data_IF_838948155072
#
_entry.id   IF_838948155072
#
_cell.length_a   1.000
_cell.length_b   1.000
_cell.length_c   1.000
_cell.angle_alpha   90.00
_cell.angle_beta   90.00
_cell.angle_gamma   90.00
#
_symmetry.space_group_name_H-M   'P 1'
#
loop_
_entity.id
_entity.type
_entity.pdbx_description
1 polymer ?
#
# COMPACT_ATOMS: atom_id res chain seq x y z
N UNK A 1 11.73 13.20 -24.77
CA UNK A 1 11.20 14.05 -23.58
C UNK A 1 12.57 14.30 -23.19
N UNK A 2 12.68 15.73 -22.75
CA UNK A 2 14.16 15.91 -22.22
C UNK A 2 13.98 15.87 -20.57
N UNK A 3 14.92 15.47 -20.21
CA UNK A 3 14.70 14.98 -18.45
C UNK A 3 14.18 15.95 -17.82
N UNK A 4 14.27 16.75 -17.83
CA UNK A 4 13.76 18.06 -17.20
C UNK A 4 12.22 18.44 -17.03
N UNK A 5 11.95 17.84 -18.17
CA UNK A 5 10.23 18.08 -18.18
C UNK A 5 9.77 16.67 -17.91
N UNK A 6 10.46 15.53 -17.53
CA UNK A 6 10.08 14.06 -17.33
C UNK A 6 10.40 14.41 -15.65
N UNK A 7 10.81 15.24 -14.86
CA UNK A 7 10.77 15.51 -13.71
C UNK A 7 10.01 16.14 -12.98
N UNK A 8 9.81 17.34 -14.19
CA UNK A 8 8.60 18.20 -13.89
C UNK A 8 6.89 17.55 -13.70
N UNK A 9 7.22 16.35 -14.56
CA UNK A 9 5.44 15.34 -14.93
C UNK A 9 5.44 14.53 -13.70
N UNK A 10 6.57 14.03 -13.36
CA UNK A 10 6.77 12.95 -11.87
C UNK A 10 6.18 13.44 -10.72
N UNK A 11 7.37 14.90 -10.47
CA UNK A 11 6.48 15.65 -9.62
C UNK A 11 5.37 16.40 -9.49
N UNK A 12 4.72 16.90 -10.69
CA UNK A 12 3.53 17.22 -10.89
C UNK A 12 2.06 16.05 -10.37
N UNK A 13 2.80 14.79 -10.53
CA UNK A 13 1.72 13.87 -10.54
C UNK A 13 1.92 13.31 -8.94
N UNK A 14 3.02 13.66 -8.43
CA UNK A 14 3.36 13.66 -6.88
C UNK A 14 2.24 14.13 -6.29
N UNK A 15 2.56 15.46 -6.48
CA UNK A 15 1.89 16.67 -5.84
C UNK A 15 0.22 16.10 -5.66
N UNK A 16 -0.52 16.21 -7.24
CA UNK A 16 -1.76 15.54 -7.17
C UNK A 16 -2.29 14.66 -6.23
N UNK A 17 -1.35 13.80 -6.36
CA UNK A 17 -1.62 11.86 -6.00
C UNK A 17 -1.80 12.24 -4.64
N UNK A 18 -0.76 12.87 -3.89
CA UNK A 18 -0.30 13.13 -2.43
C UNK A 18 -1.84 13.32 -1.93
N UNK A 19 -2.30 14.99 -2.54
CA UNK A 19 -3.65 15.49 -2.24
C UNK A 19 -4.63 14.14 -1.91
N UNK A 20 -4.97 13.62 -3.28
CA UNK A 20 -6.16 12.75 -3.46
C UNK A 20 -5.91 11.52 -2.64
N UNK A 21 -4.76 10.93 -2.43
CA UNK A 21 -4.60 9.39 -1.49
C UNK A 21 -4.87 9.90 -0.08
N UNK A 22 -4.62 11.23 0.28
CA UNK A 22 -4.95 11.68 1.64
C UNK A 22 -6.55 11.72 2.25
N UNK A 23 -6.79 11.96 1.22
CA UNK A 23 -8.59 12.21 1.23
C UNK A 23 -9.52 11.00 1.30
N UNK A 24 -9.02 10.13 0.52
CA UNK A 24 -9.39 8.93 0.44
C UNK A 24 -9.75 8.08 1.41
N UNK A 25 -8.60 8.08 2.08
CA UNK A 25 -8.26 6.58 3.50
C UNK A 25 -8.02 7.34 4.66
N UNK A 26 -8.46 8.57 5.18
CA UNK A 26 -8.69 9.10 6.57
C UNK A 26 -9.43 8.37 7.14
N UNK A 27 -9.17 7.10 6.97
CA UNK A 27 -10.07 6.28 7.95
C UNK A 27 -10.26 4.29 8.04
N UNK A 28 -9.07 3.88 9.32
CA UNK A 28 -9.98 2.57 9.09
C UNK A 28 -9.50 1.34 8.39
N UNK A 29 -8.48 0.97 8.23
CA UNK A 29 -8.27 -0.37 8.28
C UNK A 29 -8.25 -0.87 10.25
N UNK A 30 -9.15 -0.30 10.75
CA UNK A 30 -9.18 -1.27 12.07
C UNK A 30 -9.86 -2.21 11.42
N UNK A 31 -8.89 -3.59 11.91
CA UNK A 31 -9.30 -4.77 11.41
C UNK A 31 -10.64 -5.34 11.88
N UNK A 32 -11.15 -5.69 11.38
CA UNK A 32 -12.81 -6.55 12.20
C UNK A 32 -12.27 -6.90 12.75
N UNK A 33 -11.08 -8.27 12.63
CA UNK A 33 -10.91 -9.04 13.25
C UNK A 33 -9.99 -9.26 14.38
N UNK A 34 -9.88 -9.32 15.69
CA UNK A 34 -8.51 -9.67 16.53
C UNK A 34 -8.02 -10.78 16.07
N UNK A 35 -7.41 -10.84 15.03
CA UNK A 35 -6.50 -12.21 14.84
C UNK A 35 -5.46 -12.71 15.66
N UNK A 36 -4.87 -13.63 15.76
CA UNK A 36 -3.42 -14.09 16.26
C UNK A 36 -2.06 -13.65 15.71
N UNK A 37 -2.40 -12.03 15.77
CA UNK A 37 -1.28 -11.00 15.25
C UNK A 37 -0.17 -11.08 15.79
N UNK A 38 1.03 -10.75 15.07
CA UNK A 38 2.53 -10.94 15.67
C UNK A 38 3.15 -10.19 16.44
N UNK A 39 2.00 -8.72 16.93
CA UNK A 39 2.26 -7.35 17.41
C UNK A 39 1.18 -7.38 18.77
N UNK A 40 1.88 -7.28 19.77
CA UNK A 40 1.36 -7.00 21.02
C UNK A 40 0.80 -5.72 21.38
N UNK A 41 -1.12 -5.90 21.56
CA UNK A 41 -1.86 -4.43 21.36
C UNK A 41 -2.01 -4.29 22.76
N UNK A 42 -2.67 -5.04 23.81
CA UNK A 42 -2.57 -4.87 24.82
C UNK A 42 -3.39 -5.93 25.97
N UNK A 43 -3.23 -5.84 27.49
CA UNK A 43 -3.81 -7.31 27.87
C UNK A 43 -5.05 -6.72 28.40
N UNK A 44 -6.46 -8.03 28.53
CA UNK A 44 -7.28 -7.32 29.38
C UNK A 44 -7.57 -8.36 29.89
N UNK A 45 -8.01 -8.47 31.06
CA UNK A 45 -8.79 -9.64 32.35
C UNK A 45 -9.87 -10.95 31.16
N UNK A 46 -8.99 -12.10 31.13
CA UNK A 46 -9.76 -13.36 31.09
C UNK A 46 -11.25 -13.14 30.66
N UNK A 47 -11.77 -13.92 29.69
CA UNK A 47 -13.10 -14.04 30.03
C UNK A 47 -13.73 -15.46 29.33
N UNK A 48 -15.00 -16.17 29.71
CA UNK A 48 -14.85 -17.52 29.86
C UNK A 48 -15.04 -18.11 28.10
N UNK A 49 -14.08 -18.72 27.34
CA UNK A 49 -13.97 -18.95 26.16
C UNK A 49 -12.75 -18.62 25.61
N UNK A 50 -11.97 -18.06 25.91
CA UNK A 50 -10.65 -17.68 26.12
C UNK A 50 -9.76 -18.98 25.86
N UNK A 51 -8.92 -18.50 25.13
CA UNK A 51 -7.79 -19.73 24.75
C UNK A 51 -6.56 -19.36 25.87
N UNK A 52 -6.55 -20.20 26.77
CA UNK A 52 -5.77 -20.30 28.12
C UNK A 52 -4.51 -19.96 28.08
N UNK A 53 -3.84 -20.62 26.70
CA UNK A 53 -2.29 -20.35 25.97
C UNK A 53 -2.13 -18.90 26.06
N UNK A 54 -2.98 -17.73 25.64
CA UNK A 54 -2.44 -16.79 26.20
C UNK A 54 -2.43 -15.81 27.26
N UNK A 55 -3.14 -16.26 28.38
CA UNK A 55 -2.43 -15.43 29.48
C UNK A 55 -1.08 -14.76 29.80
N UNK A 56 -1.14 -13.67 30.01
CA UNK A 56 0.04 -13.30 30.63
C UNK A 56 0.06 -13.53 31.94
N UNK A 57 1.07 -14.45 32.59
CA UNK A 57 1.18 -14.82 33.59
C UNK A 57 1.79 -13.68 34.81
N UNK A 58 2.30 -12.94 34.50
CA UNK A 58 3.08 -11.41 35.08
C UNK A 58 2.16 -10.63 35.41
N UNK A 59 0.92 -10.05 34.23
CA UNK A 59 -0.01 -9.61 34.83
C UNK A 59 -0.61 -10.00 35.87
N UNK A 60 -1.17 -11.28 35.62
CA UNK A 60 -2.06 -12.04 36.38
C UNK A 60 -1.68 -11.99 38.08
N UNK A 61 -0.29 -12.45 37.87
CA UNK A 61 0.33 -12.45 39.31
C UNK A 61 0.44 -11.01 40.09
N UNK A 62 0.47 -9.95 39.06
CA UNK A 62 0.32 -8.79 40.29
C UNK A 62 -0.61 -8.55 40.37
N UNK A 63 -1.88 -8.19 40.00
CA UNK A 63 -3.03 -8.50 40.24
C UNK A 63 -3.98 -9.40 40.53
N UNK A 64 -3.79 -10.46 40.39
CA UNK A 64 -4.37 -11.73 41.33
C UNK A 64 -5.47 -12.37 40.57
N UNK A 65 -5.75 -11.82 38.85
CA UNK A 65 -6.83 -12.30 38.48
C UNK A 65 -6.60 -12.61 36.95
N UNK A 66 -6.73 -13.82 36.05
CA UNK A 66 -6.24 -13.78 34.98
C UNK A 66 -6.13 -12.93 34.24
N UNK A 67 -5.38 -12.26 33.20
CA UNK A 67 -5.15 -11.82 32.18
C UNK A 67 -4.71 -12.11 31.14
N UNK A 68 -5.47 -12.05 29.86
CA UNK A 68 -4.93 -12.67 28.01
C UNK A 68 -3.80 -11.22 27.61
N UNK A 69 -2.81 -11.80 26.72
CA UNK A 69 -2.48 -10.66 25.59
C UNK A 69 -3.93 -10.89 24.63
N UNK A 70 -3.64 -9.35 24.01
CA UNK A 70 -4.45 -9.18 23.35
C UNK A 70 -3.33 -8.92 21.70
N UNK A 71 -3.34 -9.58 20.62
CA UNK A 71 -2.13 -9.51 19.74
C UNK A 71 -2.79 -8.73 18.82
N UNK A 72 -2.10 -7.66 18.07
CA UNK A 72 -3.12 -7.31 16.48
C UNK A 72 -2.39 -7.40 15.81
N UNK A 73 -3.19 -7.85 14.32
CA UNK A 73 -2.44 -8.44 13.20
C UNK A 73 -2.35 -7.26 12.40
N UNK A 74 -0.94 -6.90 11.96
CA UNK A 74 0.01 -5.98 11.68
C UNK A 74 -0.04 -6.62 10.03
N UNK A 75 -1.31 -6.48 9.10
CA UNK A 75 -1.09 -7.16 7.60
C UNK A 75 -0.45 -5.98 7.01
N UNK A 76 0.98 -6.16 6.14
CA UNK A 76 1.39 -6.07 5.27
C UNK A 76 0.64 -6.46 4.21
N UNK A 77 -0.35 -5.88 3.02
CA UNK A 77 -0.78 -6.01 1.93
C UNK A 77 0.27 -5.76 1.02
N UNK A 78 0.51 -6.83 -0.28
CA UNK A 78 0.78 -6.21 -1.62
C UNK A 78 0.08 -6.17 -2.42
N UNK A 79 0.21 -4.94 -2.98
CA UNK A 79 -0.40 -4.45 -4.32
C UNK A 79 -0.18 -4.90 -5.23
N UNK A 80 -0.52 -5.27 -6.35
CA UNK A 80 -0.10 -5.53 -7.85
C UNK A 80 -0.71 -4.32 -9.24
N UNK A 81 0.06 -3.59 -9.28
CA UNK A 81 -0.22 -3.00 -10.59
C UNK A 81 0.21 -3.74 -11.72
N UNK A 82 -1.05 -4.34 -12.77
CA UNK A 82 -0.98 -4.78 -14.16
C UNK A 82 -1.47 -3.47 -14.73
N UNK A 83 -0.52 -3.29 -15.76
CA UNK A 83 -0.49 -1.94 -16.27
C UNK A 83 -0.42 -2.22 -17.81
N UNK A 84 -0.89 -2.40 -19.07
CA UNK A 84 -1.01 -2.34 -20.41
C UNK A 84 -0.11 -1.15 -20.84
N UNK A 85 1.39 -1.17 -21.49
CA UNK A 85 1.99 -0.76 -22.65
C UNK A 85 2.04 -0.91 -23.94
N UNK A 86 0.50 -1.42 -24.48
CA UNK A 86 0.71 -1.51 -25.74
C UNK A 86 0.68 0.13 -26.42
N UNK A 87 0.97 0.00 -28.05
CA UNK A 87 1.09 0.80 -28.59
C UNK A 87 -0.73 1.81 -28.90
N UNK A 88 -1.79 0.63 -27.98
CA UNK A 88 -2.97 1.58 -27.97
C UNK A 88 -3.16 2.95 -26.83
N UNK A 89 -2.22 3.17 -26.30
CA UNK A 89 -2.26 3.98 -25.45
C UNK A 89 -1.50 5.23 -26.14
N UNK A 90 -1.16 4.91 -26.99
CA UNK A 90 0.04 6.20 -27.54
C UNK A 90 -1.27 7.13 -28.67
N UNK A 91 -2.51 6.84 -28.23
CA UNK A 91 -3.62 7.21 -29.01
C UNK A 91 -4.79 8.00 -27.82
N UNK A 92 -4.78 9.43 -28.24
CA UNK A 92 -5.68 10.04 -27.06
C UNK A 92 -5.50 11.77 -27.65
N UNK A 93 -6.71 12.32 -26.79
CA UNK A 93 -7.30 13.79 -26.97
C UNK A 93 -5.72 14.86 -26.87
N UNK A 94 -5.84 15.61 -28.44
CA UNK A 94 -4.58 16.49 -28.42
C UNK A 94 -3.81 17.33 -26.59
N UNK A 95 -4.76 16.82 -25.17
CA UNK A 95 -3.90 17.96 -24.51
C UNK A 95 -3.63 16.42 -23.25
N UNK A 96 -3.95 15.62 -23.54
CA UNK A 96 -3.14 14.37 -22.68
C UNK A 96 -3.43 13.02 -23.09
N UNK A 97 -2.50 11.76 -23.39
CA UNK A 97 -1.79 11.09 -23.53
C UNK A 97 -2.74 10.14 -22.90
N UNK A 98 -3.26 9.02 -23.58
CA UNK A 98 -3.66 7.60 -22.18
C UNK A 98 -2.47 7.34 -21.31
N UNK A 99 -1.24 7.56 -21.51
CA UNK A 99 -0.22 6.93 -20.89
C UNK A 99 0.31 7.92 -19.63
N UNK A 100 -0.33 9.22 -19.54
CA UNK A 100 0.12 10.30 -18.87
C UNK A 100 -1.28 10.28 -17.32
N UNK A 101 -2.26 9.77 -18.06
CA UNK A 101 -3.75 9.71 -16.72
C UNK A 101 -3.52 7.85 -16.45
N UNK A 102 -3.00 7.00 -16.73
CA UNK A 102 -2.39 5.73 -16.59
C UNK A 102 -1.25 5.86 -15.32
N UNK A 103 -0.32 6.65 -15.76
CA UNK A 103 0.72 7.44 -14.66
C UNK A 103 0.23 8.10 -13.23
N UNK A 104 -0.93 8.54 -13.44
CA UNK A 104 -1.74 9.13 -12.26
C UNK A 104 -2.09 8.43 -11.49
N UNK A 105 -3.04 7.54 -12.49
CA UNK A 105 -4.00 6.45 -11.59
C UNK A 105 -3.32 5.63 -10.27
N UNK A 106 -2.10 5.08 -11.53
CA UNK A 106 -1.08 4.32 -10.83
C UNK A 106 -0.24 4.78 -9.93
N UNK A 107 0.23 5.65 -10.27
CA UNK A 107 0.58 6.59 -8.75
C UNK A 107 -0.23 7.07 -7.73
N UNK A 108 -1.42 7.70 -7.84
CA UNK A 108 -2.26 7.59 -6.62
C UNK A 108 -3.07 6.60 -5.80
N UNK A 109 -2.81 5.21 -6.50
CA UNK A 109 -2.82 3.91 -5.69
C UNK A 109 -1.64 3.83 -5.50
N UNK A 110 -0.44 3.01 -5.84
CA UNK A 110 0.86 3.53 -5.14
C UNK A 110 1.31 4.18 -4.07
N UNK A 111 0.64 5.66 -4.11
CA UNK A 111 0.85 6.40 -3.21
C UNK A 111 0.10 6.33 -1.29
N UNK A 112 -1.47 5.62 -1.67
CA UNK A 112 -2.02 5.16 -1.14
C UNK A 112 -1.77 4.10 -0.24
N UNK A 113 -1.17 3.13 -1.04
CA UNK A 113 -0.79 1.44 -0.34
C UNK A 113 0.17 2.06 0.04
N UNK A 114 1.17 2.99 0.35
CA UNK A 114 2.30 3.35 1.45
C UNK A 114 1.89 4.05 2.00
N UNK A 115 0.89 4.96 2.22
CA UNK A 115 0.37 5.04 3.51
C UNK A 115 0.15 4.23 4.52
N UNK A 116 -0.61 3.20 4.22
CA UNK A 116 -0.85 2.17 4.62
C UNK A 116 0.36 1.31 5.22
N UNK A 117 1.89 1.47 4.88
CA UNK A 117 2.44 0.80 4.94
C UNK A 117 2.69 -0.55 4.03
N UNK A 118 1.77 -0.32 2.87
CA UNK A 118 2.09 -2.12 1.95
C UNK A 118 3.23 -2.01 1.12
N UNK A 119 3.37 -3.09 0.34
CA UNK A 119 4.33 -3.00 -0.45
C UNK A 119 3.95 -3.12 -1.83
N UNK A 120 3.87 -2.35 -2.83
CA UNK A 120 3.74 -2.55 -4.17
C UNK A 120 4.48 -2.98 -5.04
N UNK A 121 4.06 -3.88 -6.39
CA UNK A 121 5.16 -4.25 -7.30
C UNK A 121 4.25 -3.95 -8.71
N UNK A 122 4.84 -4.21 -9.99
CA UNK A 122 4.39 -3.48 -11.30
C UNK A 122 4.75 -4.90 -12.32
N UNK A 123 3.08 -5.35 -12.94
CA UNK A 123 3.64 -6.16 -13.80
C UNK A 123 3.19 -5.04 -15.30
N UNK A 124 4.12 -4.64 -16.19
CA UNK A 124 4.01 -3.86 -17.67
C UNK A 124 3.93 -5.19 -18.56
N UNK A 125 2.53 -4.84 -19.47
CA UNK A 125 2.39 -6.09 -20.43
C UNK A 125 1.44 -5.39 -21.76
N UNK A 126 1.61 -6.08 -22.48
CA UNK A 126 1.23 -5.92 -24.06
C UNK A 126 0.66 -7.40 -24.91
N UNK A 127 1.27 -8.02 -25.85
CA UNK A 127 0.74 -9.55 -25.77
C UNK A 127 1.74 -10.56 -25.39
N UNK A 128 2.76 -9.74 -24.67
CA UNK A 128 3.66 -10.27 -23.74
C UNK A 128 3.92 -9.60 -22.25
N UNK A 129 4.75 -10.35 -21.64
CA UNK A 129 5.36 -9.56 -20.31
C UNK A 129 6.42 -9.06 -20.53
N UNK A 130 6.23 -7.65 -20.85
CA UNK A 130 7.62 -6.19 -21.01
C UNK A 130 8.65 -6.67 -20.00
N UNK A 131 7.96 -6.05 -18.62
CA UNK A 131 8.89 -5.52 -17.37
C UNK A 131 8.23 -5.76 -16.22
N UNK A 132 8.98 -7.21 -15.52
CA UNK A 132 8.38 -7.11 -13.90
C UNK A 132 8.66 -6.54 -13.22
N UNK A 133 8.62 -5.50 -12.08
CA UNK A 133 8.65 -4.38 -10.86
C UNK A 133 8.44 -5.67 -9.40
N UNK A 134 9.32 -6.10 -9.27
CA UNK A 134 8.85 -7.00 -7.57
C UNK A 134 8.23 -5.75 -6.67
N UNK A 135 7.24 -6.14 -5.72
CA UNK A 135 6.78 -5.13 -4.90
C UNK A 135 7.64 -5.15 -3.74
N UNK A 136 7.88 -3.70 -3.38
CA UNK A 136 8.57 -3.01 -2.31
C UNK A 136 7.99 -1.94 -1.99
N UNK A 137 8.30 -1.84 -0.70
CA UNK A 137 7.91 -0.50 0.07
C UNK A 137 9.17 0.91 -0.51
N UNK A 138 8.57 2.49 -0.16
CA UNK A 138 9.42 3.49 -0.21
C UNK A 138 8.89 4.46 -1.22
N UNK A 139 9.35 5.42 -0.79
CA UNK A 139 8.55 6.51 -2.06
C UNK A 139 9.55 6.47 -3.03
N UNK A 140 10.71 6.20 -3.17
CA UNK A 140 11.73 5.97 -4.19
C UNK A 140 11.61 4.61 -5.55
N UNK A 141 10.51 3.76 -4.83
CA UNK A 141 10.07 2.55 -5.38
C UNK A 141 8.98 3.53 -6.68
N UNK A 142 8.09 4.05 -5.61
CA UNK A 142 6.86 4.77 -6.69
C UNK A 142 7.38 5.52 -7.54
N UNK A 143 8.26 6.20 -7.35
CA UNK A 143 9.19 6.94 -8.13
C UNK A 143 9.78 6.59 -9.08
N UNK A 144 10.11 5.72 -9.48
CA UNK A 144 10.58 4.50 -10.32
C UNK A 144 9.74 3.91 -11.00
N UNK A 145 8.30 3.23 -10.61
CA UNK A 145 7.33 2.85 -11.30
C UNK A 145 6.47 4.43 -12.00
N UNK A 146 6.36 5.24 -11.71
CA UNK A 146 5.70 6.38 -12.51
C UNK A 146 6.59 6.53 -13.39
N UNK A 147 8.16 6.84 -13.42
CA UNK A 147 9.40 6.70 -14.73
C UNK A 147 8.91 5.97 -15.63
N UNK A 148 8.97 4.93 -14.74
CA UNK A 148 8.98 3.28 -16.36
C UNK A 148 7.52 3.52 -17.07
N UNK A 149 6.35 4.22 -16.11
CA UNK A 149 5.12 4.56 -16.58
C UNK A 149 5.36 5.50 -17.76
N UNK A 150 6.34 6.75 -17.51
CA UNK A 150 5.89 8.01 -18.54
C UNK A 150 6.63 7.79 -19.37
N UNK A 151 7.87 6.92 -19.51
CA UNK A 151 8.98 6.70 -20.35
C UNK A 151 10.61 7.97 -20.20
#
# INVERSE_FOLDING_TARGET
METADLLKKVRHIEIKTRGLSRNIFAGEYHSAFKGRGMAFSEVREYQYGDDMRDIDWNVTARYNKPFIKIFEEERELTVMLLIDVSESLGFGSKSVLKRDMVAEIAATLAFSAIQNNDKIGVIFFSDKVEKFIPPKKGRKHILFIIREILG
#
